data_IF_758869665160
#
_entry.id   IF_758869665160
#
_cell.length_a   1.000
_cell.length_b   1.000
_cell.length_c   1.000
_cell.angle_alpha   90.00
_cell.angle_beta   90.00
_cell.angle_gamma   90.00
#
_symmetry.space_group_name_H-M   'P 1'
#
loop_
_entity.id
_entity.type
_entity.pdbx_description
1 polymer ?
#
# COMPACT_ATOMS: atom_id res chain seq x y z
N UNK A 1 -6.34 -27.11 12.46
CA UNK A 1 -5.58 -26.01 11.68
C UNK A 1 -4.75 -27.24 10.78
N UNK A 2 -4.62 -26.83 9.32
CA UNK A 2 -3.88 -27.89 8.89
C UNK A 2 -2.90 -27.20 9.08
N UNK A 3 -1.76 -28.15 8.73
CA UNK A 3 -0.36 -28.22 9.75
C UNK A 3 0.63 -28.11 7.91
N UNK A 4 0.64 -26.33 7.86
CA UNK A 4 1.31 -25.82 6.65
C UNK A 4 3.04 -26.31 6.84
N UNK A 5 3.62 -26.97 5.99
CA UNK A 5 5.28 -27.22 6.06
C UNK A 5 5.75 -25.73 5.36
N UNK A 6 6.14 -24.89 6.85
CA UNK A 6 6.86 -23.62 6.09
C UNK A 6 7.86 -24.37 5.98
N UNK A 7 8.91 -23.77 5.50
CA UNK A 7 10.12 -23.76 4.99
C UNK A 7 11.37 -23.57 5.66
N UNK A 8 10.56 -22.08 6.14
CA UNK A 8 11.63 -21.35 7.41
C UNK A 8 10.42 -19.84 7.62
N UNK A 9 11.08 -19.10 8.68
CA UNK A 9 9.74 -18.77 9.60
C UNK A 9 9.06 -17.36 8.46
N UNK A 10 10.28 -16.44 8.37
CA UNK A 10 9.95 -15.55 7.40
C UNK A 10 10.41 -15.06 6.08
N UNK A 11 9.61 -15.28 5.44
CA UNK A 11 9.72 -14.91 3.55
C UNK A 11 9.58 -13.20 4.11
N UNK A 12 10.76 -12.73 3.55
CA UNK A 12 10.81 -11.04 3.48
C UNK A 12 10.94 -10.92 2.06
N UNK A 13 10.00 -9.82 1.23
CA UNK A 13 10.36 -9.63 -0.25
C UNK A 13 10.60 -8.09 -0.36
N UNK A 14 11.30 -7.98 -1.27
CA UNK A 14 11.53 -6.44 -1.94
C UNK A 14 11.14 -6.55 -3.15
N UNK A 15 10.69 -5.57 -3.64
CA UNK A 15 10.24 -4.97 -4.83
C UNK A 15 11.08 -3.92 -5.63
N UNK A 16 11.62 -3.79 -7.01
CA UNK A 16 12.35 -2.56 -7.12
C UNK A 16 12.60 -2.76 -8.79
N UNK A 17 12.66 -1.17 -8.87
CA UNK A 17 12.71 -0.93 -10.70
C UNK A 17 13.40 0.70 -10.42
N UNK A 18 14.46 0.83 -10.89
CA UNK A 18 15.62 1.22 -11.36
C UNK A 18 15.42 2.33 -10.30
N UNK A 19 15.89 1.60 -8.89
CA UNK A 19 16.56 2.09 -7.87
C UNK A 19 17.99 1.94 -7.47
N UNK A 20 18.64 2.07 -8.73
CA UNK A 20 20.27 2.46 -8.35
C UNK A 20 20.68 3.10 -6.98
N UNK A 21 20.24 3.92 -7.10
CA UNK A 21 20.53 4.68 -5.86
C UNK A 21 20.38 4.75 -4.33
N UNK A 22 19.43 3.30 -4.10
CA UNK A 22 18.55 3.21 -3.11
C UNK A 22 18.64 1.74 -2.79
N UNK A 23 18.51 0.80 -3.46
CA UNK A 23 18.85 -1.00 -3.48
C UNK A 23 19.78 -0.84 -2.43
N UNK A 24 20.84 -0.72 -2.36
CA UNK A 24 21.81 -0.64 -1.44
C UNK A 24 21.42 -0.32 0.28
N UNK A 25 21.29 0.56 0.40
CA UNK A 25 20.34 1.09 2.05
C UNK A 25 19.24 -0.39 2.20
N UNK A 26 18.22 -0.49 1.26
CA UNK A 26 17.17 -1.22 1.45
C UNK A 26 17.83 -2.75 1.64
N UNK A 27 18.57 -3.26 0.54
CA UNK A 27 19.18 -4.32 0.92
C UNK A 27 20.34 -4.18 2.38
N UNK A 28 21.05 -3.74 2.61
CA UNK A 28 21.48 -3.88 3.89
C UNK A 28 20.76 -3.54 4.91
N UNK A 29 20.01 -2.81 5.23
CA UNK A 29 18.80 -2.76 6.11
C UNK A 29 17.95 -4.07 6.35
N UNK A 30 17.62 -5.07 5.08
CA UNK A 30 17.03 -6.19 5.33
C UNK A 30 18.36 -7.39 5.82
N UNK A 31 19.26 -7.69 5.30
CA UNK A 31 20.11 -8.18 5.34
C UNK A 31 21.25 -8.03 6.89
N UNK A 32 21.32 -6.79 7.45
CA UNK A 32 21.76 -6.48 8.80
C UNK A 32 20.74 -7.21 10.45
N UNK A 33 19.44 -7.76 9.85
CA UNK A 33 18.45 -7.69 10.74
C UNK A 33 19.19 -9.02 11.76
N UNK A 34 18.93 -8.94 12.67
CA UNK A 34 19.24 -9.93 13.84
C UNK A 34 18.28 -10.70 14.53
N UNK A 35 18.31 -12.17 13.76
CA UNK A 35 16.84 -12.67 14.36
C UNK A 35 17.18 -13.97 15.39
N UNK A 36 16.15 -14.83 15.64
CA UNK A 36 16.76 -15.85 16.71
C UNK A 36 16.15 -16.98 15.76
N UNK A 37 15.30 -16.59 14.65
CA UNK A 37 14.86 -17.32 13.75
C UNK A 37 15.34 -17.37 11.84
N UNK A 38 15.06 -18.29 11.53
CA UNK A 38 15.59 -18.38 9.82
C UNK A 38 14.51 -17.63 8.89
N UNK A 39 15.30 -16.96 8.07
CA UNK A 39 14.21 -16.57 6.60
C UNK A 39 15.37 -16.33 5.47
N UNK A 40 14.15 -16.04 4.73
CA UNK A 40 14.73 -15.69 3.15
C UNK A 40 14.05 -14.41 2.50
N UNK A 41 15.02 -13.67 1.50
CA UNK A 41 15.00 -12.70 0.60
C UNK A 41 14.32 -13.01 -0.43
N UNK A 42 13.28 -12.48 -0.69
CA UNK A 42 12.86 -12.81 -2.33
C UNK A 42 12.94 -11.27 -2.77
N UNK A 43 13.81 -10.90 -3.74
CA UNK A 43 14.03 -9.79 -4.64
C UNK A 43 13.43 -9.81 -5.91
N UNK A 44 12.05 -9.04 -6.42
CA UNK A 44 11.66 -8.58 -7.51
C UNK A 44 12.30 -7.65 -8.21
N UNK A 45 13.24 -7.89 -8.92
CA UNK A 45 13.47 -6.73 -9.78
C UNK A 45 12.55 -7.18 -11.49
N UNK A 46 11.64 -5.46 -11.61
CA UNK A 46 10.56 -5.43 -12.64
C UNK A 46 11.26 -5.19 -13.64
N UNK A 47 12.48 -5.52 -14.21
CA UNK A 47 13.37 -5.11 -15.40
C UNK A 47 13.69 -3.77 -15.09
N UNK A 48 14.32 -3.38 -14.15
CA UNK A 48 15.56 -2.52 -14.22
C UNK A 48 15.96 -1.54 -15.59
N UNK A 49 16.52 -0.96 -16.03
CA UNK A 49 17.15 -0.10 -17.11
C UNK A 49 18.37 0.32 -16.61
N UNK A 50 18.70 0.89 -15.33
CA UNK A 50 19.78 1.28 -14.36
C UNK A 50 20.76 0.19 -13.89
N UNK A 51 21.51 0.45 -12.88
CA UNK A 51 22.16 -0.35 -12.43
C UNK A 51 21.73 -1.64 -11.54
N UNK A 52 20.52 -1.01 -11.28
CA UNK A 52 19.94 -2.04 -10.23
C UNK A 52 19.96 -3.37 -10.49
N UNK A 53 19.59 -3.81 -11.41
CA UNK A 53 19.78 -5.67 -11.61
C UNK A 53 21.46 -5.96 -11.13
N UNK A 54 22.38 -5.23 -11.83
CA UNK A 54 23.37 -5.73 -11.00
C UNK A 54 24.39 -5.61 -9.84
N UNK A 55 23.55 -4.60 -9.05
CA UNK A 55 23.36 -4.33 -7.64
C UNK A 55 22.87 -5.48 -7.27
N UNK A 56 21.49 -5.94 -7.60
CA UNK A 56 21.00 -7.52 -7.04
C UNK A 56 21.75 -8.71 -7.19
N UNK A 57 22.48 -8.81 -8.18
CA UNK A 57 23.06 -10.32 -8.47
C UNK A 57 24.39 -10.18 -7.50
N UNK A 58 25.19 -8.57 -7.16
CA UNK A 58 25.88 -8.47 -6.12
C UNK A 58 25.49 -9.09 -4.76
N UNK A 59 24.57 -8.90 -4.32
CA UNK A 59 24.18 -9.43 -3.20
C UNK A 59 23.36 -10.79 -3.32
N UNK A 60 22.91 -10.99 -4.52
CA UNK A 60 22.84 -12.76 -4.44
C UNK A 60 23.99 -13.41 -4.55
N UNK A 61 25.01 -13.36 -5.20
CA UNK A 61 26.27 -13.92 -5.02
C UNK A 61 27.33 -14.09 -3.81
N UNK A 62 26.95 -12.54 -3.30
CA UNK A 62 27.32 -12.70 -1.99
C UNK A 62 26.73 -13.22 -0.78
N UNK A 63 25.31 -13.55 -0.59
CA UNK A 63 24.15 -14.19 0.17
C UNK A 63 23.18 -15.21 -0.39
N UNK A 64 24.04 -16.55 -1.18
CA UNK A 64 23.33 -17.18 -2.09
C UNK A 64 22.64 -17.92 -0.97
N UNK A 65 22.84 -18.62 0.28
CA UNK A 65 21.82 -19.00 0.74
C UNK A 65 20.26 -18.25 1.64
N UNK A 66 20.51 -16.86 1.58
CA UNK A 66 19.43 -16.20 2.06
C UNK A 66 18.63 -15.23 1.06
N UNK A 67 19.11 -15.03 -0.15
CA UNK A 67 18.22 -14.68 -1.62
C UNK A 67 18.09 -15.27 -2.23
N UNK A 68 17.06 -15.22 -2.72
CA UNK A 68 15.84 -15.45 -3.88
C UNK A 68 15.62 -14.81 -4.92
N UNK A 69 16.29 -14.46 -6.53
CA UNK A 69 15.89 -13.12 -7.03
C UNK A 69 15.22 -13.68 -8.17
N UNK A 70 14.58 -12.56 -8.36
CA UNK A 70 13.30 -12.63 -9.79
C UNK A 70 13.31 -11.98 -10.27
N UNK A 71 14.22 -11.48 -11.81
CA UNK A 71 14.81 -10.67 -12.36
C UNK A 71 13.58 -11.02 -13.79
N UNK A 72 12.84 -10.02 -14.13
CA UNK A 72 11.78 -9.64 -15.38
C UNK A 72 12.61 -9.43 -16.29
N UNK A 73 11.80 -10.09 -17.49
CA UNK A 73 13.06 -9.65 -18.73
C UNK A 73 12.21 -8.04 -19.44
N UNK A 74 10.83 -7.63 -19.04
CA UNK A 74 9.89 -6.82 -19.34
C UNK A 74 9.27 -6.76 -17.82
N UNK A 75 9.05 -4.85 -17.99
CA UNK A 75 8.62 -4.84 -16.49
C UNK A 75 7.01 -5.05 -16.83
N UNK A 76 6.89 -5.99 -15.97
CA UNK A 76 5.70 -6.20 -15.35
C UNK A 76 4.23 -5.55 -15.26
N UNK A 77 4.92 -4.52 -14.02
CA UNK A 77 4.24 -3.56 -13.88
C UNK A 77 3.37 -2.50 -14.57
N UNK A 78 4.19 -2.21 -15.60
CA UNK A 78 3.07 -1.19 -16.76
C UNK A 78 2.62 -1.71 -17.95
N UNK A 79 2.75 -3.21 -17.76
CA UNK A 79 1.80 -4.25 -18.67
C UNK A 79 0.38 -4.29 -18.06
N UNK A 80 0.46 -3.89 -16.85
CA UNK A 80 -0.72 -3.90 -15.52
C UNK A 80 -0.82 -5.79 -15.54
N UNK A 81 0.45 -5.91 -15.33
CA UNK A 81 0.29 -7.67 -14.45
C UNK A 81 0.44 -7.73 -13.33
N UNK A 82 -0.57 -8.41 -12.62
CA UNK A 82 -0.26 -8.19 -11.05
C UNK A 82 1.43 -9.09 -10.71
N UNK A 83 2.34 -9.02 -10.80
CA UNK A 83 2.99 -8.94 -9.74
C UNK A 83 3.56 -10.03 -9.02
N UNK A 84 2.66 -10.25 -8.15
CA UNK A 84 2.37 -10.53 -6.60
C UNK A 84 2.13 -12.17 -7.71
N UNK A 85 1.49 -12.81 -8.85
CA UNK A 85 1.53 -14.03 -9.29
C UNK A 85 2.51 -14.57 -9.88
N UNK A 86 3.96 -13.58 -9.06
CA UNK A 86 5.51 -14.22 -9.86
C UNK A 86 6.06 -14.48 -8.36
N UNK A 87 5.60 -13.57 -7.13
CA UNK A 87 5.97 -13.49 -6.32
C UNK A 87 5.59 -14.34 -5.19
N UNK A 88 4.40 -14.35 -4.91
CA UNK A 88 3.91 -15.44 -4.18
C UNK A 88 4.23 -16.88 -3.90
N UNK A 89 4.48 -17.67 -5.34
CA UNK A 89 4.89 -19.07 -5.20
C UNK A 89 6.70 -19.13 -4.14
N UNK A 90 7.17 -18.04 -4.36
CA UNK A 90 8.47 -18.23 -3.24
C UNK A 90 8.22 -17.28 -1.88
N UNK A 91 7.00 -17.06 -1.14
CA UNK A 91 6.85 -16.85 -0.11
C UNK A 91 6.23 -18.09 1.13
N UNK A 92 7.22 -18.87 0.96
CA UNK A 92 7.29 -20.10 2.05
C UNK A 92 7.77 -20.05 3.16
N UNK A 93 7.85 -18.90 4.08
CA UNK A 93 7.38 -18.56 5.42
C UNK A 93 6.05 -18.09 6.03
N UNK A 94 6.30 -19.08 7.34
CA UNK A 94 4.92 -18.68 8.22
C UNK A 94 4.38 -17.00 8.66
N UNK A 95 5.66 -16.18 8.33
CA UNK A 95 4.92 -15.05 8.37
C UNK A 95 5.87 -14.18 6.82
N UNK A 96 5.09 -13.19 6.51
CA UNK A 96 6.19 -11.99 5.45
C UNK A 96 5.80 -10.78 6.27
N UNK A 97 7.12 -10.06 5.67
CA UNK A 97 8.02 -8.91 5.85
C UNK A 97 8.03 -7.94 4.21
N UNK A 98 8.43 -7.09 4.09
CA UNK A 98 8.20 -6.17 3.14
C UNK A 98 9.03 -4.99 3.24
N UNK A 99 9.60 -4.85 2.52
CA UNK A 99 10.39 -3.25 2.18
C UNK A 99 10.78 -3.40 0.60
N UNK A 100 9.86 -2.19 0.17
CA UNK A 100 10.36 -1.80 -1.23
C UNK A 100 11.80 -1.46 -1.79
N UNK A 101 12.39 -1.31 -2.54
CA UNK A 101 13.79 -0.89 -3.37
C UNK A 101 14.27 0.27 -2.57
N UNK A 102 13.02 1.27 -2.75
CA UNK A 102 13.90 2.84 -2.49
C UNK A 102 13.24 3.41 -1.41
N UNK A 103 12.93 2.04 -0.19
CA UNK A 103 13.03 2.30 1.06
C UNK A 103 14.22 1.55 2.09
N UNK A 104 14.13 1.96 3.38
CA UNK A 104 14.66 0.74 3.83
C UNK A 104 14.69 0.65 5.86
N UNK A 105 15.07 -0.23 6.21
CA UNK A 105 14.79 -0.87 7.59
C UNK A 105 16.54 -0.18 7.78
N UNK A 106 15.78 0.42 9.98
CA UNK A 106 16.66 1.25 10.43
C UNK A 106 17.43 0.44 11.83
N UNK A 107 16.44 -0.27 12.08
CA UNK A 107 16.35 -1.03 12.89
C UNK A 107 16.85 -2.69 13.11
N UNK A 108 17.80 -2.80 13.20
CA UNK A 108 18.31 -4.08 13.58
C UNK A 108 17.38 -5.27 14.26
N UNK A 109 16.84 -4.91 14.50
CA UNK A 109 15.74 -6.02 15.32
C UNK A 109 14.16 -5.96 14.83
N UNK A 110 13.90 -4.97 13.68
CA UNK A 110 12.55 -5.22 13.57
C UNK A 110 12.27 -6.76 13.30
N UNK A 111 12.31 -7.32 12.59
CA UNK A 111 12.04 -8.42 12.38
C UNK A 111 11.69 -9.36 13.45
N UNK A 112 12.95 -8.97 14.60
CA UNK A 112 12.65 -10.22 16.16
C UNK A 112 11.68 -9.47 16.56
N UNK A 113 11.74 -7.98 16.84
CA UNK A 113 10.53 -7.12 17.77
C UNK A 113 8.59 -7.27 17.14
N UNK A 114 8.79 -7.82 15.60
CA UNK A 114 7.59 -8.14 15.18
C UNK A 114 7.44 -9.54 15.17
N UNK A 115 8.20 -10.19 14.93
CA UNK A 115 8.08 -12.05 15.41
C UNK A 115 7.46 -12.14 17.13
N UNK A 116 8.32 -11.84 17.88
CA UNK A 116 7.97 -11.75 19.19
C UNK A 116 6.09 -11.42 19.83
N UNK A 117 5.98 -10.38 18.90
CA UNK A 117 5.03 -9.80 18.89
C UNK A 117 4.06 -11.26 18.43
N UNK A 118 3.70 -11.28 17.49
CA UNK A 118 2.60 -12.17 16.87
C UNK A 118 2.72 -13.79 17.37
N UNK A 119 3.70 -13.96 17.89
CA UNK A 119 3.99 -15.47 18.39
C UNK A 119 3.69 -15.40 20.09
N UNK A 120 3.87 -14.48 20.69
CA UNK A 120 2.96 -13.65 21.74
C UNK A 120 1.11 -13.58 21.83
N UNK A 121 0.70 -12.55 20.81
CA UNK A 121 -0.87 -12.16 20.34
C UNK A 121 -1.31 -13.03 19.58
N UNK A 122 -1.83 -14.56 19.68
CA UNK A 122 -2.33 -15.29 18.42
C UNK A 122 -3.59 -14.63 17.67
N UNK A 123 -4.34 -13.65 18.69
CA UNK A 123 -5.48 -12.71 17.89
C UNK A 123 -5.34 -11.83 17.12
N UNK A 124 -4.09 -11.33 16.69
CA UNK A 124 -3.12 -10.61 15.83
C UNK A 124 -2.94 -11.42 14.48
N UNK A 125 -3.11 -11.00 13.60
CA UNK A 125 -2.98 -11.26 12.36
C UNK A 125 -1.79 -10.59 11.60
N UNK A 126 -1.20 -9.68 11.89
CA UNK A 126 0.01 -8.83 11.05
C UNK A 126 0.19 -7.73 12.50
N UNK A 127 1.40 -7.27 12.46
CA UNK A 127 1.24 -5.83 12.86
C UNK A 127 2.16 -4.70 12.10
N UNK A 128 2.12 -3.76 11.98
CA UNK A 128 2.79 -2.63 11.71
C UNK A 128 3.62 -1.52 12.76
N UNK A 129 4.66 -0.64 11.99
CA UNK A 129 5.17 0.38 12.93
C UNK A 129 5.01 1.36 12.22
N UNK A 130 5.62 2.82 13.03
CA UNK A 130 5.78 3.69 12.63
C UNK A 130 7.47 4.03 11.94
N UNK A 131 7.05 5.09 10.31
CA UNK A 131 8.39 5.54 10.08
C UNK A 131 8.59 6.70 9.88
N UNK A 132 9.34 6.89 9.70
CA UNK A 132 10.40 8.80 9.48
C UNK A 132 10.13 8.21 7.54
N UNK A 133 9.29 9.61 7.50
CA UNK A 133 9.17 10.02 5.71
C UNK A 133 10.41 11.12 5.64
N UNK A 134 11.33 10.55 4.49
CA UNK A 134 12.30 11.84 3.85
C UNK A 134 11.83 11.56 2.25
N UNK A 135 12.51 12.64 1.71
CA UNK A 135 12.34 13.32 0.64
C UNK A 135 13.60 12.76 -0.49
N UNK A 136 13.66 12.40 -1.73
CA UNK A 136 15.03 12.48 -2.30
C UNK A 136 16.17 12.79 -2.06
N UNK A 137 16.17 13.89 -1.10
CA UNK A 137 17.62 14.34 -0.81
C UNK A 137 18.20 14.22 0.69
N UNK A 138 16.98 13.31 1.19
CA UNK A 138 17.40 12.69 2.98
C UNK A 138 16.60 13.38 3.90
N UNK A 139 15.92 15.17 3.39
CA UNK A 139 15.30 15.66 4.42
C UNK A 139 14.21 15.24 4.88
N UNK A 140 13.97 15.01 6.65
CA UNK A 140 12.32 15.01 7.05
C UNK A 140 11.71 15.64 6.58
N UNK A 141 10.40 14.92 6.55
CA UNK A 141 8.97 15.61 6.05
C UNK A 141 8.05 14.97 6.87
N UNK A 142 6.76 15.68 7.06
CA UNK A 142 5.47 15.31 7.99
C UNK A 142 4.53 14.49 6.75
N UNK A 143 4.43 13.69 6.96
CA UNK A 143 3.56 12.53 6.05
C UNK A 143 2.09 12.81 6.64
N UNK A 144 0.95 13.09 6.12
CA UNK A 144 -0.25 13.02 6.67
C UNK A 144 -0.88 11.55 6.34
N UNK A 145 -0.41 10.88 5.20
CA UNK A 145 -0.79 9.65 5.05
C UNK A 145 -0.59 8.90 5.79
N UNK A 146 0.95 8.65 5.95
CA UNK A 146 1.37 7.97 7.62
C UNK A 146 1.49 8.38 9.17
N UNK A 147 0.37 8.72 9.59
CA UNK A 147 1.04 9.98 10.71
C UNK A 147 1.47 9.20 12.27
N UNK A 148 2.10 9.35 12.79
CA UNK A 148 2.63 8.36 13.82
C UNK A 148 1.54 8.04 14.77
N UNK A 149 1.71 7.21 15.34
CA UNK A 149 0.47 6.45 16.01
C UNK A 149 1.07 5.65 17.31
N UNK A 150 0.15 5.47 18.48
CA UNK A 150 0.56 5.47 19.42
C UNK A 150 -0.18 3.84 19.67
N UNK A 151 0.18 3.36 19.34
CA UNK A 151 -0.13 1.19 19.67
C UNK A 151 -1.70 1.34 18.99
N UNK A 152 -2.03 1.56 17.97
CA UNK A 152 -3.29 1.67 17.61
C UNK A 152 -3.77 0.37 16.39
N UNK A 153 -4.75 -0.28 17.00
CA UNK A 153 -5.46 -1.32 16.50
C UNK A 153 -6.24 -1.22 15.15
N UNK A 154 -5.79 -1.91 14.12
CA UNK A 154 -6.11 -1.52 12.79
C UNK A 154 -7.28 -2.91 12.49
N UNK A 155 -8.48 -2.85 12.41
CA UNK A 155 -9.68 -4.06 12.42
C UNK A 155 -10.21 -3.90 11.10
N UNK A 156 -11.42 -4.68 11.16
CA UNK A 156 -12.56 -4.93 10.09
C UNK A 156 -12.98 -3.30 9.16
N UNK A 157 -13.05 -2.88 10.69
CA UNK A 157 -13.86 -1.13 10.19
C UNK A 157 -13.02 -0.29 9.38
N UNK A 158 -11.54 -0.45 10.08
CA UNK A 158 -10.67 0.19 9.10
C UNK A 158 -10.77 -0.35 7.49
N UNK A 159 -10.55 -1.59 7.35
CA UNK A 159 -10.67 -2.30 6.17
C UNK A 159 -11.55 -2.19 5.35
N UNK A 160 -12.92 -2.22 5.87
CA UNK A 160 -14.12 -2.15 5.11
C UNK A 160 -14.14 -0.35 4.35
N UNK A 161 -13.42 0.79 5.01
CA UNK A 161 -13.26 1.96 4.66
C UNK A 161 -12.08 1.82 3.71
N UNK A 162 -10.99 1.11 3.28
CA UNK A 162 -10.20 0.89 2.86
C UNK A 162 -8.65 1.74 2.92
N UNK A 163 -8.88 1.80 4.77
CA UNK A 163 -7.81 2.87 5.29
C UNK A 163 -6.64 1.44 5.43
N UNK A 164 -5.63 2.46 5.32
CA UNK A 164 -4.19 1.50 5.82
C UNK A 164 -3.36 1.60 7.19
N UNK A 165 -3.39 0.67 7.61
CA UNK A 165 -2.48 0.23 8.82
C UNK A 165 -0.87 1.26 8.83
N UNK A 166 -0.15 1.15 8.27
CA UNK A 166 0.93 1.70 7.55
C UNK A 166 1.51 1.68 6.29
N UNK A 167 2.63 2.08 6.31
CA UNK A 167 3.49 2.19 5.07
C UNK A 167 4.32 0.69 4.62
N UNK A 168 4.30 0.23 3.47
CA UNK A 168 4.30 -0.92 3.13
C UNK A 168 5.94 -1.90 3.81
N UNK A 169 7.01 -0.97 4.01
CA UNK A 169 7.68 -0.97 4.70
C UNK A 169 8.06 -1.62 6.06
N UNK A 170 6.62 -1.15 6.88
CA UNK A 170 6.38 -1.30 8.04
C UNK A 170 5.65 -2.78 8.33
N UNK A 171 5.86 -3.46 7.18
CA UNK A 171 4.60 -4.58 7.31
C UNK A 171 5.14 -6.02 8.15
N UNK A 172 4.58 -6.42 8.86
CA UNK A 172 4.95 -7.96 9.02
C UNK A 172 3.38 -8.41 9.83
N UNK A 173 3.24 -9.94 8.64
CA UNK A 173 1.95 -10.21 8.70
C UNK A 173 1.57 -12.14 8.24
N UNK A 174 1.31 -12.94 8.84
CA UNK A 174 0.78 -14.01 8.99
C UNK A 174 0.65 -13.99 7.16
N UNK A 175 1.23 -15.63 6.90
CA UNK A 175 1.39 -15.85 5.59
C UNK A 175 -0.04 -16.26 5.21
N UNK A 176 -1.19 -15.61 4.70
CA UNK A 176 -2.91 -16.39 4.12
C UNK A 176 -2.47 -16.43 3.22
N UNK A 177 -1.87 -16.07 2.21
CA UNK A 177 -1.79 -17.12 0.61
C UNK A 177 -2.06 -18.77 0.98
N UNK A 178 -1.29 -19.14 1.59
CA UNK A 178 -1.26 -20.27 2.33
C UNK A 178 -2.32 -20.92 2.69
N UNK A 179 -3.78 -20.24 3.33
CA UNK A 179 -4.70 -20.46 4.03
C UNK A 179 -5.89 -19.76 2.75
N UNK A 180 -5.69 -19.94 1.74
CA UNK A 180 -6.61 -19.09 1.12
C UNK A 180 -7.01 -20.10 0.34
N UNK A 181 -8.53 -20.02 0.24
CA UNK A 181 -9.75 -21.46 -0.50
C UNK A 181 -9.09 -21.03 -1.98
N UNK A 182 -8.91 -21.47 -3.26
CA UNK A 182 -8.82 -21.77 -4.59
C UNK A 182 -10.06 -20.35 -4.99
N UNK A 183 -11.33 -19.86 -4.32
CA UNK A 183 -12.06 -19.03 -4.57
C UNK A 183 -11.40 -17.40 -4.22
N UNK A 184 -11.17 -17.72 -3.06
CA UNK A 184 -10.27 -16.48 -2.38
C UNK A 184 -8.97 -15.97 -2.94
N UNK A 185 -8.09 -16.87 -3.67
CA UNK A 185 -7.00 -16.49 -4.27
C UNK A 185 -7.29 -16.39 -5.75
N UNK A 186 -8.12 -16.76 -6.46
CA UNK A 186 -8.69 -16.19 -7.51
C UNK A 186 -9.45 -15.13 -7.36
N UNK A 187 -9.96 -14.35 -6.25
CA UNK A 187 -10.79 -12.92 -6.15
C UNK A 187 -9.60 -12.07 -6.05
N UNK A 188 -8.45 -12.52 -5.09
CA UNK A 188 -7.31 -11.52 -4.57
C UNK A 188 -6.76 -11.11 -5.94
N UNK A 189 -6.46 -12.59 -6.44
CA UNK A 189 -5.64 -11.63 -8.17
C UNK A 189 -6.46 -10.99 -9.29
N UNK A 190 -7.94 -11.26 -9.28
CA UNK A 190 -8.83 -10.39 -10.66
C UNK A 190 -8.18 -9.58 -9.70
N UNK A 191 -8.36 -8.67 -8.42
CA UNK A 191 -8.31 -7.35 -7.55
C UNK A 191 -7.07 -7.00 -8.12
N UNK A 192 -7.35 -5.36 -9.23
CA UNK A 192 -6.38 -4.64 -10.08
C UNK A 192 -6.43 -3.84 -8.52
N UNK A 193 -6.29 -3.79 -7.52
CA UNK A 193 -5.81 -2.44 -6.57
C UNK A 193 -4.69 -2.80 -6.42
N UNK A 194 -3.92 -1.78 -6.06
CA UNK A 194 -2.40 -1.61 -5.65
C UNK A 194 -2.05 -2.85 -4.53
N UNK A 195 -1.01 -3.75 -4.54
CA UNK A 195 -0.67 -4.69 -3.42
C UNK A 195 -0.82 -4.42 -1.95
N UNK A 196 -0.52 -3.74 -1.71
CA UNK A 196 -0.27 -2.76 -0.16
C UNK A 196 -1.76 -2.68 0.32
N UNK A 197 -2.58 -2.04 0.01
CA UNK A 197 -4.03 -1.93 -0.07
C UNK A 197 -4.86 -3.43 0.01
N UNK A 198 -4.61 -3.79 -1.29
CA UNK A 198 -4.89 -5.36 -0.97
C UNK A 198 -4.79 -6.03 0.10
N UNK A 199 -3.37 -6.31 0.59
CA UNK A 199 -2.36 -6.58 1.66
C UNK A 199 -3.84 -6.36 3.22
N UNK A 200 -3.58 -4.80 3.13
CA UNK A 200 -4.03 -4.51 4.22
C UNK A 200 -5.26 -4.30 4.59
N UNK A 201 -6.43 -4.55 3.46
CA UNK A 201 -7.87 -5.09 3.68
C UNK A 201 -7.70 -6.66 3.75
N UNK A 202 -7.68 -7.40 3.41
CA UNK A 202 -7.37 -8.92 3.37
C UNK A 202 -6.94 -9.01 5.11
N UNK A 203 -6.25 -8.55 5.54
CA UNK A 203 -5.47 -8.92 6.82
C UNK A 203 -6.76 -8.52 7.24
N UNK A 204 -7.13 -6.65 7.67
CA UNK A 204 -8.31 -6.58 8.60
C UNK A 204 -9.36 -7.40 8.26
N UNK A 205 -9.30 -7.83 7.06
CA UNK A 205 -10.92 -9.08 6.89
C UNK A 205 -10.55 -10.45 8.37
N UNK A 206 -9.64 -10.52 8.21
CA UNK A 206 -9.12 -11.48 8.87
C UNK A 206 -8.78 -11.63 10.22
N UNK A 207 -8.21 -10.58 10.66
CA UNK A 207 -7.98 -10.48 12.48
C UNK A 207 -7.68 -8.78 12.45
N UNK A 208 -6.99 -8.74 13.67
CA UNK A 208 -6.77 -7.40 13.96
C UNK A 208 -5.14 -7.19 13.54
N UNK A 209 -4.78 -6.04 13.44
CA UNK A 209 -3.45 -5.18 13.21
C UNK A 209 -2.86 -4.97 14.50
N UNK A 210 -2.24 -4.70 14.83
CA UNK A 210 -1.23 -4.10 15.66
C UNK A 210 -0.77 -2.55 14.93
N UNK A 211 -0.78 -1.50 15.30
CA UNK A 211 0.46 -0.29 14.82
C UNK A 211 0.84 -0.24 16.07
N UNK A 212 2.62 -0.49 15.62
CA UNK A 212 3.11 -0.40 17.15
C UNK A 212 3.70 0.76 17.13
N UNK A 213 4.46 1.83 18.16
CA UNK A 213 4.69 2.82 18.35
C UNK A 213 6.26 3.21 17.73
N UNK A 214 7.06 2.24 17.86
CA UNK A 214 8.49 2.24 17.27
C UNK A 214 8.39 2.75 15.93
N UNK A 215 9.57 3.27 15.75
CA UNK A 215 10.21 4.00 13.95
C UNK A 215 11.34 3.06 13.69
N UNK A 216 10.83 2.32 12.58
CA UNK A 216 12.00 0.91 12.31
C UNK A 216 12.01 0.84 11.10
N UNK A 217 11.60 1.89 10.27
CA UNK A 217 11.83 2.39 8.94
C UNK A 217 11.62 3.41 8.57
N UNK A 218 12.30 3.92 6.84
CA UNK A 218 12.30 5.07 6.42
C UNK A 218 11.59 4.95 5.08
N UNK A 219 10.70 6.09 4.93
CA UNK A 219 10.25 5.94 3.42
C UNK A 219 10.76 6.83 2.71
N UNK A 220 10.88 6.72 1.55
CA UNK A 220 11.55 7.70 0.60
C UNK A 220 10.04 8.20 -0.32
N UNK A 221 9.99 9.50 -0.15
CA UNK A 221 9.16 10.33 -1.54
C UNK A 221 9.69 10.82 -2.49
N UNK A 222 9.87 10.62 -3.56
CA UNK A 222 10.46 10.29 -4.67
C UNK A 222 9.71 11.35 -5.83
N UNK A 223 10.17 12.67 -6.11
CA UNK A 223 8.96 13.00 -7.23
C UNK A 223 9.92 13.65 -8.19
N UNK A 224 10.78 14.00 -8.40
CA UNK A 224 11.75 15.02 -9.42
C UNK A 224 12.43 13.42 -10.19
N UNK A 225 12.04 12.08 -10.03
CA UNK A 225 12.74 11.38 -10.63
C UNK A 225 11.69 10.33 -11.41
N UNK A 226 11.79 10.84 -12.68
CA UNK A 226 9.98 10.59 -13.26
C UNK A 226 9.99 8.93 -13.48
N UNK A 227 10.75 8.06 -13.02
CA UNK A 227 9.77 6.18 -13.09
C UNK A 227 9.28 6.27 -11.68
N UNK A 228 9.41 6.99 -10.19
CA UNK A 228 8.86 6.74 -9.24
C UNK A 228 6.97 6.70 -9.52
N UNK A 229 6.41 6.41 -8.77
CA UNK A 229 4.92 6.19 -8.41
C UNK A 229 4.84 7.66 -7.98
N UNK A 230 5.46 8.18 -6.87
CA UNK A 230 4.71 9.50 -6.53
C UNK A 230 4.65 10.72 -7.82
N UNK A 231 6.31 10.57 -8.92
CA UNK A 231 6.12 11.26 -10.02
C UNK A 231 5.38 11.60 -10.97
N UNK A 232 5.02 9.98 -11.52
CA UNK A 232 4.25 9.33 -12.70
C UNK A 232 2.51 10.13 -11.95
N UNK A 233 2.34 9.97 -11.19
CA UNK A 233 0.85 10.40 -10.39
C UNK A 233 0.71 12.18 -9.72
N UNK A 234 2.07 12.52 -9.58
CA UNK A 234 1.87 13.77 -8.82
C UNK A 234 1.14 15.30 -9.70
N UNK A 235 0.15 15.61 -9.81
CA UNK A 235 -0.53 16.70 -10.32
C UNK A 235 -1.21 15.69 -11.78
N UNK A 236 -1.52 14.59 -11.90
CA UNK A 236 -2.55 14.22 -12.12
C UNK A 236 -3.65 13.79 -11.81
N UNK A 237 -5.07 13.59 -12.74
CA UNK A 237 -6.43 13.56 -12.71
C UNK A 237 -6.16 11.64 -12.21
N UNK A 238 -6.44 11.39 -11.00
CA UNK A 238 -6.13 9.69 -10.66
C UNK A 238 -7.80 9.27 -10.51
N UNK A 239 -8.86 10.42 -10.65
CA UNK A 239 -10.40 10.07 -10.36
C UNK A 239 -10.64 8.68 -10.91
N UNK A 240 -10.20 8.32 -11.90
CA UNK A 240 -11.19 7.27 -12.94
C UNK A 240 -10.32 5.72 -12.73
N UNK A 241 -8.79 5.41 -12.17
CA UNK A 241 -7.93 4.78 -11.59
C UNK A 241 -8.49 4.52 -10.00
N UNK A 242 -8.38 5.03 -9.19
CA UNK A 242 -8.86 5.10 -8.21
C UNK A 242 -10.42 4.33 -7.96
N UNK A 243 -11.16 5.34 -8.83
CA UNK A 243 -13.05 4.63 -9.05
C UNK A 243 -12.75 3.39 -9.10
N UNK A 244 -12.12 2.94 -10.35
CA UNK A 244 -12.09 1.13 -10.44
C UNK A 244 -11.18 0.75 -9.57
N UNK A 245 -9.86 1.08 -8.62
CA UNK A 245 -10.03 0.24 -7.37
C UNK A 245 -11.02 0.25 -6.36
N UNK A 246 -11.35 1.16 -6.16
CA UNK A 246 -12.41 0.95 -5.48
C UNK A 246 -13.77 -0.19 -5.34
N UNK A 247 -14.03 0.00 -6.69
CA UNK A 247 -14.95 -1.01 -7.36
C UNK A 247 -14.35 -2.07 -7.19
N UNK A 248 -13.21 -2.25 -7.59
CA UNK A 248 -12.61 -4.11 -7.68
C UNK A 248 -12.65 -4.19 -6.28
N UNK A 249 -12.35 -3.61 -5.45
CA UNK A 249 -12.26 -3.61 -4.07
C UNK A 249 -13.02 -4.29 -3.21
N UNK A 250 -14.40 -3.62 -3.64
CA UNK A 250 -15.42 -3.85 -3.35
C UNK A 250 -15.77 -5.53 -3.65
N UNK A 251 -15.81 -5.66 -4.80
CA UNK A 251 -15.89 -6.75 -5.36
C UNK A 251 -15.33 -8.38 -4.69
N UNK A 252 -13.35 -7.28 -4.56
CA UNK A 252 -12.94 -8.49 -4.00
C UNK A 252 -13.43 -9.00 -2.37
N UNK A 253 -13.85 -8.20 -1.84
CA UNK A 253 -14.58 -8.43 -0.66
C UNK A 253 -15.59 -9.12 -0.28
N UNK A 254 -16.23 -9.00 -1.26
CA UNK A 254 -17.40 -9.77 -1.12
C UNK A 254 -17.55 -10.82 -1.46
N UNK A 255 -16.92 -11.30 -2.88
CA UNK A 255 -16.29 -12.28 -2.96
C UNK A 255 -15.53 -13.80 -2.32
N UNK A 256 -14.29 -12.61 -1.95
CA UNK A 256 -13.89 -13.55 -0.90
C UNK A 256 -14.23 -13.61 0.62
N UNK A 257 -15.00 -12.91 1.06
CA UNK A 257 -15.38 -12.97 2.45
C UNK A 257 -16.80 -12.56 2.85
N UNK A 258 -17.66 -12.16 1.95
CA UNK A 258 -19.10 -12.21 1.56
C UNK A 258 -19.20 -11.55 2.50
N UNK A 259 -18.72 -9.81 2.44
CA UNK A 259 -19.06 -8.65 3.07
C UNK A 259 -19.66 -7.31 2.24
N UNK A 260 -20.62 -7.28 2.36
CA UNK A 260 -20.95 -5.86 1.36
C UNK A 260 -20.52 -4.54 2.24
N UNK A 261 -19.62 -3.89 1.29
CA UNK A 261 -18.64 -2.60 1.55
C UNK A 261 -19.42 -1.56 0.57
N UNK A 262 -20.25 -0.44 1.49
CA UNK A 262 -21.04 0.92 0.95
C UNK A 262 -19.17 1.49 0.32
N UNK A 263 -19.29 2.18 -1.11
CA UNK A 263 -18.56 2.82 -1.57
C UNK A 263 -19.12 4.34 -2.28
N UNK A 264 -20.20 4.09 -2.06
CA UNK A 264 -21.09 5.45 -2.69
C UNK A 264 -20.22 6.94 -1.90
N UNK A 265 -20.26 7.02 -1.00
CA UNK A 265 -19.41 8.37 -0.68
C UNK A 265 -17.72 8.39 -1.38
N UNK A 266 -17.51 7.40 -1.22
CA UNK A 266 -16.13 7.56 -2.38
C UNK A 266 -16.68 7.79 -3.90
N UNK A 267 -17.24 7.13 -4.15
CA UNK A 267 -17.68 7.04 -5.53
C UNK A 267 -17.64 8.58 -5.92
N UNK A 268 -19.21 9.28 -4.87
CA UNK A 268 -19.16 11.00 -4.78
C UNK A 268 -18.05 12.24 -4.54
N UNK A 269 -17.10 11.35 -3.73
CA UNK A 269 -15.75 12.05 -3.76
C UNK A 269 -15.07 12.24 -5.05
N UNK A 270 -15.00 10.60 -5.88
CA UNK A 270 -13.85 10.40 -6.73
C UNK A 270 -14.80 11.38 -8.37
N UNK A 271 -16.40 11.84 -8.77
CA UNK A 271 -16.79 12.49 -8.87
C UNK A 271 -16.52 13.70 -9.22
N UNK A 272 -16.91 14.57 -7.90
CA UNK A 272 -16.32 15.68 -7.70
C UNK A 272 -15.04 15.81 -8.05
N UNK A 273 -14.06 14.87 -7.68
CA UNK A 273 -12.74 15.37 -7.65
C UNK A 273 -12.50 15.67 -8.96
N UNK A 274 -12.88 14.32 -10.04
CA UNK A 274 -12.98 14.73 -11.44
C UNK A 274 -13.44 15.66 -12.41
N UNK A 275 -14.57 16.08 -11.84
CA UNK A 275 -15.51 17.53 -11.98
C UNK A 275 -14.35 18.68 -11.83
N UNK A 276 -13.30 19.07 -10.70
CA UNK A 276 -12.52 20.08 -10.29
C UNK A 276 -11.50 19.97 -11.24
N UNK A 277 -11.15 19.03 -11.42
CA UNK A 277 -9.88 18.89 -12.56
C UNK A 277 -10.57 19.37 -13.92
N UNK A 278 -11.20 18.56 -14.51
CA UNK A 278 -11.57 19.56 -15.42
C UNK A 278 -12.49 21.05 -15.38
N UNK A 279 -12.69 21.40 -14.40
CA UNK A 279 -13.34 22.88 -14.24
C UNK A 279 -12.16 23.96 -14.41
N UNK A 280 -10.73 23.00 -13.66
CA UNK A 280 -9.53 23.79 -13.76
C UNK A 280 -9.05 23.88 -14.79
N UNK A 281 -8.91 22.54 -15.70
CA UNK A 281 -8.35 22.28 -16.82
C UNK A 281 -9.45 22.09 -17.94
N UNK A 282 -10.09 22.30 -18.55
CA UNK A 282 -10.80 22.08 -19.58
C UNK A 282 -10.23 21.67 -21.28
N UNK A 283 -9.85 20.24 -20.67
CA UNK A 283 -9.52 19.19 -21.74
C UNK A 283 -9.90 18.18 -22.05
N UNK A 284 -9.25 17.70 -23.38
CA UNK A 284 -10.00 16.22 -23.87
C UNK A 284 -9.98 15.10 -22.71
N UNK A 285 -8.84 15.08 -22.17
CA UNK A 285 -8.85 14.38 -20.99
C UNK A 285 -8.76 14.43 -19.73
N UNK A 286 -9.32 15.44 -18.97
CA UNK A 286 -10.12 15.69 -18.08
C UNK A 286 -11.36 15.64 -18.72
N UNK A 287 -12.36 15.51 -19.37
CA UNK A 287 -13.46 15.34 -19.92
C UNK A 287 -13.51 13.99 -20.14
N UNK A 288 -12.43 13.44 -20.10
CA UNK A 288 -12.99 11.56 -20.74
C UNK A 288 -12.60 10.99 -19.33
N UNK A 289 -11.70 11.53 -18.37
CA UNK A 289 -11.73 10.58 -16.80
C UNK A 289 -13.13 11.06 -16.34
N UNK A 290 -13.76 12.70 -16.63
CA UNK A 290 -14.70 12.66 -15.76
C UNK A 290 -16.22 11.72 -16.27
N UNK A 291 -16.37 11.35 -17.36
CA UNK A 291 -16.84 10.64 -18.43
C UNK A 291 -17.23 9.16 -17.88
N UNK A 292 -16.02 8.80 -17.83
CA UNK A 292 -15.35 7.34 -17.04
C UNK A 292 -15.47 7.22 -15.82
N UNK A 293 -15.41 8.13 -15.01
CA UNK A 293 -15.57 8.12 -13.53
C UNK A 293 -17.56 8.25 -13.36
N UNK A 294 -18.19 8.94 -14.27
CA UNK A 294 -19.68 9.30 -14.32
C UNK A 294 -20.02 7.90 -14.94
N UNK A 295 -19.55 6.88 -15.51
CA UNK A 295 -19.74 5.66 -16.28
C UNK A 295 -20.25 4.27 -15.07
N UNK A 296 -18.94 4.61 -14.22
CA UNK A 296 -18.42 3.71 -13.28
C UNK A 296 -19.27 3.25 -12.13
N UNK A 297 -19.73 4.70 -12.12
CA UNK A 297 -20.68 4.54 -10.71
C UNK A 297 -21.78 3.51 -10.36
N UNK A 298 -22.51 3.11 -11.90
CA UNK A 298 -23.42 2.20 -12.27
C UNK A 298 -25.22 2.49 -11.44
N UNK A 299 -25.04 4.10 -10.71
CA UNK A 299 -26.22 4.39 -10.68
C UNK A 299 -27.06 4.81 -11.33
N UNK A 300 -28.21 5.72 -11.23
CA UNK A 300 -29.33 6.19 -12.46
C UNK A 300 -28.39 7.69 -12.48
N UNK A 301 -28.96 8.73 -13.33
CA UNK A 301 -28.33 9.80 -13.47
C UNK A 301 -28.96 10.68 -12.58
N UNK A 302 -30.12 10.42 -11.90
CA UNK A 302 -30.45 11.28 -10.99
C UNK A 302 -29.95 11.72 -9.51
N UNK A 303 -29.62 10.08 -8.92
CA UNK A 303 -28.93 9.27 -7.88
C UNK A 303 -27.21 10.12 -8.31
N UNK A 304 -26.66 10.30 -9.48
CA UNK A 304 -25.28 10.41 -9.25
C UNK A 304 -25.53 11.95 -9.38
N UNK A 305 -26.82 12.87 -9.36
CA UNK A 305 -26.50 14.43 -9.94
C UNK A 305 -26.69 14.97 -8.22
N UNK A 306 -27.93 13.74 -7.58
CA UNK A 306 -28.20 14.00 -6.26
C UNK A 306 -26.98 13.93 -4.98
N UNK A 307 -25.95 12.59 -5.50
CA UNK A 307 -24.70 12.93 -4.32
C UNK A 307 -23.94 14.32 -4.64
N UNK A 308 -23.64 14.19 -6.02
CA UNK A 308 -22.83 15.95 -6.85
C UNK A 308 -23.46 17.09 -5.70
N UNK A 309 -24.70 16.74 -5.52
CA UNK A 309 -25.55 18.57 -4.83
C UNK A 309 -25.07 18.37 -3.80
N UNK A 310 -25.36 16.74 -2.94
CA UNK A 310 -24.96 16.96 -1.23
C UNK A 310 -23.64 16.94 -0.93
N UNK A 311 -22.65 16.54 -1.86
CA UNK A 311 -21.20 17.05 -1.35
C UNK A 311 -20.88 18.56 -1.87
N UNK A 312 -21.55 19.22 -2.77
CA UNK A 312 -21.46 20.74 -2.33
C UNK A 312 -21.72 21.37 -1.90
N UNK A 313 -23.15 20.60 -0.97
CA UNK A 313 -23.11 21.58 0.39
C UNK A 313 -22.53 21.57 1.48
N UNK A 314 -22.09 20.00 1.36
CA UNK A 314 -21.24 19.37 2.72
C UNK A 314 -19.81 20.66 2.57
N UNK A 315 -19.38 20.52 1.80
CA UNK A 315 -18.08 21.18 1.74
C UNK A 315 -18.30 22.92 1.70
N UNK A 316 -19.47 23.37 1.19
CA UNK A 316 -19.86 24.91 1.74
C UNK A 316 -19.97 25.07 3.19
N UNK A 317 -20.90 24.36 3.81
CA UNK A 317 -21.02 24.31 5.44
C UNK A 317 -19.52 24.25 6.17
N UNK A 318 -18.52 23.30 5.45
CA UNK A 318 -17.26 23.06 6.06
C UNK A 318 -16.66 24.15 5.99
N UNK A 319 -16.81 25.23 4.97
CA UNK A 319 -16.11 25.99 4.87
C UNK A 319 -16.66 26.82 5.21
N UNK A 320 -17.48 27.53 5.93
CA UNK A 320 -18.61 28.49 6.65
C UNK A 320 -17.74 28.41 7.68
N UNK A 321 -17.69 26.84 8.42
CA UNK A 321 -17.29 27.13 9.85
C UNK A 321 -15.89 26.82 10.35
N UNK A 322 -14.85 26.86 9.10
CA UNK A 322 -13.41 27.18 8.81
C UNK A 322 -13.26 28.83 8.84
N UNK A 323 -14.02 29.51 8.38
CA UNK A 323 -14.14 30.92 8.46
C UNK A 323 -14.74 31.58 9.57
N UNK A 324 -15.27 30.93 10.56
CA UNK A 324 -16.01 31.39 11.73
C UNK A 324 -14.96 31.47 12.66
N UNK A 325 -13.89 30.37 12.22
CA UNK A 325 -12.71 30.07 13.41
C UNK A 325 -11.97 30.84 13.23
N UNK A 326 -11.61 31.32 12.30
CA UNK A 326 -10.72 32.56 11.60
C UNK A 326 -10.89 34.05 11.95
N UNK A 327 -12.19 33.95 12.07
CA UNK A 327 -12.72 35.40 12.79
C UNK A 327 -12.79 35.73 14.02
N UNK A 328 -13.12 34.46 14.86
CA UNK A 328 -12.75 34.78 15.93
C UNK A 328 -11.75 34.28 16.95
N UNK A 329 -11.03 34.52 16.34
CA UNK A 329 -9.20 34.23 16.84
C UNK A 329 -8.65 35.54 15.94
N UNK A 330 -9.37 36.24 15.66
CA UNK A 330 -8.44 37.92 15.55
C UNK A 330 -9.28 39.10 16.42
N UNK A 331 -10.03 38.67 16.87
CA UNK A 331 -11.08 39.69 17.96
C UNK A 331 -10.70 39.66 19.21
N UNK A 332 -9.18 38.57 19.26
CA UNK A 332 -8.86 38.79 21.07
C UNK A 332 -6.99 38.87 20.72
N UNK A 333 -6.92 39.68 20.17
CA UNK A 333 -5.59 40.79 20.04
C UNK A 333 -5.69 42.36 19.88
#
# INVERSE_FOLDING_TARGET
MMQHDYEYEVSVYCVTYNHEKYIRDALDGILNQKTSFTWKLIIFDDASTDGTTEIVREYERKYPEKIITLIQKENQYSKGNNIQKIIIPYLKGKYIATCEGDDYWIDEYKLQKQYDFLENHFDFIGCYHNIDVINEFGEKKISKEFPIRNRWIYDRNNAIKFELPGQTAAAFYKNFYMNFTKKQLKSYMECSTNGDRKIAVTLGMMGKIMCMEEIMAVHRVIINQGDSWHAQVFNKNMAAINMKSKIDMKKFVKDAFDVEVDIKADQANLLWTALRYYQKNRNKENLNILVKVWKMMGENNITKVWMMIQKIIQKSFSNFKGKKIVKSEKEIY
#
